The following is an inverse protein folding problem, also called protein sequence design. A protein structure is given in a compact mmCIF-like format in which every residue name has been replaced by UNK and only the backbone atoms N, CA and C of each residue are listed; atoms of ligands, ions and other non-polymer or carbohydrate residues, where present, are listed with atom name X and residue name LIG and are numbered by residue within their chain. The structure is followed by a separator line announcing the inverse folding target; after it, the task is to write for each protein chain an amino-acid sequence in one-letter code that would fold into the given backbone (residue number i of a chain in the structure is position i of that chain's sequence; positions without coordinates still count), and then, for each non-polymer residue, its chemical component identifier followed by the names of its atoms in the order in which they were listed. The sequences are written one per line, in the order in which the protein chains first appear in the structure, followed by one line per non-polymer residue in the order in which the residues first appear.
data_IF_856234003467
#
_entry.id   IF_856234003467
#
_cell.length_a   1.000
_cell.length_b   1.000
_cell.length_c   1.000
_cell.angle_alpha   90.00
_cell.angle_beta   90.00
_cell.angle_gamma   90.00
#
_symmetry.space_group_name_H-M   'P 1'
#
loop_
_entity.id
_entity.type
_entity.pdbx_description
1 polymer ?
#
# COMPACT_ATOMS: atom_id res chain seq x y z
N UNK A 1 0.15 -16.17 15.44
CA UNK A 1 -0.24 -15.08 16.73
C UNK A 1 -1.05 -14.16 15.69
N UNK A 2 -2.95 -14.38 16.62
CA UNK A 2 -3.58 -13.44 16.02
C UNK A 2 -3.24 -11.83 16.29
N UNK A 3 -3.62 -10.90 15.03
CA UNK A 3 -3.58 -9.94 14.94
C UNK A 3 -4.26 -9.03 16.61
N UNK A 4 -3.88 -7.97 17.12
CA UNK A 4 -5.19 -7.53 17.99
C UNK A 4 -6.04 -6.43 17.31
N UNK A 5 -4.98 -6.05 15.96
CA UNK A 5 -6.10 -4.88 15.49
C UNK A 5 -7.04 -5.27 14.67
N UNK A 6 -8.09 -4.82 14.62
CA UNK A 6 -9.60 -5.06 13.70
C UNK A 6 -8.90 -4.53 12.33
N UNK A 7 -9.56 -4.86 11.02
CA UNK A 7 -8.85 -5.00 10.04
C UNK A 7 -8.66 -3.38 9.37
N UNK A 8 -9.59 -2.64 9.67
CA UNK A 8 -9.52 -1.51 9.44
C UNK A 8 -8.38 -0.72 10.15
N UNK A 9 -7.97 -0.91 11.52
CA UNK A 9 -6.91 -0.31 12.39
C UNK A 9 -5.26 -0.64 11.37
N UNK A 10 -5.45 -2.08 10.76
CA UNK A 10 -4.46 -2.77 10.75
C UNK A 10 -4.31 -1.66 8.93
N UNK A 11 -5.18 -1.73 8.44
CA UNK A 11 -5.05 -0.90 7.14
C UNK A 11 -4.16 0.10 7.25
N UNK A 12 -5.04 1.14 8.15
CA UNK A 12 -4.23 2.18 8.65
C UNK A 12 -3.03 2.42 9.14
N UNK A 13 -2.96 1.19 9.87
CA UNK A 13 -1.06 1.31 9.78
C UNK A 13 -0.39 0.61 8.69
N UNK A 14 -0.70 -0.28 8.21
CA UNK A 14 0.04 -0.16 6.35
C UNK A 14 -0.19 0.88 5.98
N UNK A 15 -0.67 1.65 5.71
CA UNK A 15 -0.83 2.91 4.91
C UNK A 15 -0.22 3.99 5.55
N UNK A 16 -0.02 4.44 6.88
CA UNK A 16 0.71 5.25 7.97
C UNK A 16 2.63 5.01 7.66
N UNK A 17 2.66 3.32 7.32
CA UNK A 17 4.54 2.94 7.00
C UNK A 17 4.56 3.19 5.91
N UNK A 18 4.03 3.41 4.78
CA UNK A 18 3.95 2.96 3.71
C UNK A 18 4.20 4.92 3.58
N UNK A 19 3.37 5.96 3.67
CA UNK A 19 3.67 7.38 3.93
C UNK A 19 4.88 7.73 3.87
N UNK A 20 5.50 7.03 5.91
CA UNK A 20 6.92 7.75 6.35
C UNK A 20 7.63 7.05 5.38
N UNK A 21 7.66 6.06 5.12
CA UNK A 21 8.89 5.00 4.24
C UNK A 21 9.13 5.58 2.90
N UNK A 22 7.87 5.94 2.14
CA UNK A 22 7.96 6.55 0.79
C UNK A 22 7.82 7.59 0.20
N UNK A 23 7.45 8.86 1.75
CA UNK A 23 6.84 9.91 1.33
C UNK A 23 5.88 10.34 0.57
N UNK A 24 5.21 9.47 0.35
CA UNK A 24 4.11 9.58 -0.15
C UNK A 24 2.69 9.62 0.18
N UNK A 25 1.49 9.77 -0.33
CA UNK A 25 0.09 9.34 0.72
C UNK A 25 -0.39 8.12 -0.21
N UNK A 26 -0.32 7.49 0.61
CA UNK A 26 -1.45 5.93 0.54
C UNK A 26 -2.26 6.06 1.66
N UNK A 27 -3.26 5.80 0.66
CA UNK A 27 -4.76 5.78 1.80
C UNK A 27 -5.77 4.85 1.02
N UNK A 28 -6.66 3.89 2.24
CA UNK A 28 -7.48 2.96 1.51
C UNK A 28 -8.79 4.13 0.59
N UNK A 29 -9.17 3.82 -0.45
CA UNK A 29 -10.38 4.58 -1.09
C UNK A 29 -12.20 3.72 -0.40
N UNK A 30 -13.00 4.66 -0.83
CA UNK A 30 -14.26 4.09 -0.68
C UNK A 30 -14.66 2.76 -1.14
N UNK A 31 -13.74 2.56 -2.52
CA UNK A 31 -13.95 1.26 -3.27
C UNK A 31 -12.89 0.15 -3.12
N UNK A 32 -12.57 0.14 -1.79
CA UNK A 32 -11.58 -0.80 -1.01
C UNK A 32 -10.24 -1.54 -1.74
N UNK A 33 -9.59 -0.13 -1.82
CA UNK A 33 -8.60 -0.17 -2.57
C UNK A 33 -7.49 0.85 -2.14
N UNK A 34 -6.44 0.22 -2.18
CA UNK A 34 -5.18 1.27 -1.89
C UNK A 34 -5.23 2.24 -2.98
N UNK A 35 -4.89 3.70 -2.57
CA UNK A 35 -4.48 4.97 -3.46
C UNK A 35 -3.19 5.46 -3.12
N UNK A 36 -2.38 5.39 -4.14
CA UNK A 36 -0.75 6.15 -3.85
C UNK A 36 -0.80 7.35 -4.71
N UNK A 37 -0.78 8.33 -3.81
CA UNK A 37 -0.32 9.88 -4.41
C UNK A 37 1.07 10.10 -4.42
N UNK A 38 1.68 10.20 -5.19
CA UNK A 38 3.31 11.09 -5.28
C UNK A 38 3.32 12.33 -6.17
N UNK A 39 2.85 13.22 -4.93
CA UNK A 39 2.83 14.59 -5.47
C UNK A 39 4.24 15.09 -6.32
N UNK A 40 4.92 14.74 -6.02
CA UNK A 40 6.43 14.71 -6.88
C UNK A 40 6.37 14.34 -8.34
N UNK A 41 5.35 13.05 -8.70
CA UNK A 41 5.41 13.16 -10.21
C UNK A 41 4.04 12.83 -10.63
N UNK A 42 2.64 13.77 -9.33
CA UNK A 42 1.73 13.57 -10.14
C UNK A 42 1.36 11.93 -10.09
N UNK A 43 1.88 10.84 -9.99
CA UNK A 43 1.72 9.72 -10.20
C UNK A 43 0.67 8.89 -9.14
N UNK A 44 -0.58 8.15 -9.56
CA UNK A 44 -1.21 7.45 -8.81
C UNK A 44 -1.55 6.38 -9.13
N UNK A 45 -1.99 5.22 -8.04
CA UNK A 45 -1.63 3.75 -8.53
C UNK A 45 -3.05 3.25 -7.71
N UNK A 46 -3.66 2.38 -8.10
CA UNK A 46 -5.15 1.65 -7.12
C UNK A 46 -4.12 0.28 -7.03
N UNK A 47 -4.01 -0.26 -5.58
CA UNK A 47 -4.06 -1.72 -5.64
C UNK A 47 -4.86 -2.40 -4.70
N UNK A 48 -5.67 -3.53 -5.48
CA UNK A 48 -6.73 -3.96 -4.39
C UNK A 48 -6.63 -4.58 -3.24
N UNK A 49 -7.24 -4.32 -2.09
CA UNK A 49 -7.27 -4.18 -0.78
C UNK A 49 -7.45 -5.92 -0.36
N UNK A 50 -8.22 -6.60 -1.45
CA UNK A 50 -8.78 -7.91 -1.74
C UNK A 50 -7.71 -8.99 -1.05
N UNK A 51 -6.09 -8.85 -1.46
CA UNK A 51 -5.27 -9.82 -1.14
C UNK A 51 -4.83 -9.10 -0.26
N UNK A 52 -4.63 -8.05 0.73
CA UNK A 52 -4.06 -7.47 2.09
C UNK A 52 -5.57 -8.48 3.06
N UNK A 53 -6.45 -8.23 2.63
CA UNK A 53 -7.10 -8.78 3.60
C UNK A 53 -6.73 -10.16 4.19
N UNK A 54 -6.14 -11.55 3.22
CA UNK A 54 -5.62 -12.37 3.12
C UNK A 54 -4.21 -12.78 4.06
N UNK A 55 -3.74 -11.38 4.10
CA UNK A 55 -2.45 -11.27 4.83
C UNK A 55 -3.18 -10.94 6.23
N UNK A 56 -3.77 -10.46 6.25
CA UNK A 56 -4.31 -9.63 7.73
C UNK A 56 -4.84 -11.04 8.38
N UNK A 57 -5.91 -11.72 7.72
CA UNK A 57 -6.40 -12.99 8.35
C UNK A 57 -5.43 -13.88 8.49
N UNK A 58 -4.35 -14.25 8.02
CA UNK A 58 -3.65 -15.20 8.28
C UNK A 58 -2.17 -14.61 9.78
N UNK A 59 -2.20 -13.34 10.40
CA UNK A 59 -2.27 -12.95 11.77
C UNK A 59 -1.02 -12.24 11.62
N UNK A 60 -0.45 -11.52 9.88
CA UNK A 60 0.70 -11.28 10.17
C UNK A 60 0.59 -9.20 10.95
N UNK A 61 1.68 -8.81 10.90
CA UNK A 61 1.63 -7.31 11.55
C UNK A 61 1.52 -6.58 10.76
N UNK A 62 1.52 -5.35 10.46
CA UNK A 62 0.97 -4.24 9.45
C UNK A 62 2.37 -3.80 8.97
N UNK A 63 3.44 -4.03 9.48
CA UNK A 63 4.92 -3.96 8.91
C UNK A 63 4.78 -4.97 7.97
N UNK A 64 4.67 -5.93 7.63
CA UNK A 64 4.56 -6.97 6.64
C UNK A 64 4.04 -6.89 5.38
N UNK A 65 2.45 -6.17 5.85
CA UNK A 65 1.38 -5.71 5.03
C UNK A 65 2.24 -4.36 3.97
N UNK A 66 2.84 -3.75 4.94
CA UNK A 66 3.84 -2.72 4.18
C UNK A 66 4.35 -2.38 3.34
N UNK A 67 5.26 -3.97 3.83
CA UNK A 67 6.48 -4.28 3.06
C UNK A 67 6.00 -4.82 2.06
N UNK A 68 4.94 -5.59 1.79
CA UNK A 68 4.36 -6.15 0.21
C UNK A 68 3.78 -5.24 -0.45
N UNK A 69 3.08 -3.79 0.54
CA UNK A 69 2.35 -3.08 -0.62
C UNK A 69 3.52 -2.46 -1.16
N UNK A 70 4.72 -2.07 -0.64
CA UNK A 70 5.94 -0.81 -1.11
C UNK A 70 6.22 -1.50 -1.79
N UNK A 71 6.15 -3.04 -2.48
CA UNK A 71 7.36 -3.81 -3.40
C UNK A 71 5.99 -3.44 -4.52
N UNK A 72 4.94 -3.71 -4.66
CA UNK A 72 3.64 -3.44 -5.57
C UNK A 72 3.88 -2.04 -6.01
N UNK A 73 4.07 -1.21 -4.97
CA UNK A 73 4.25 0.00 -5.76
C UNK A 73 5.79 0.55 -6.49
N UNK A 74 6.74 0.55 -5.82
CA UNK A 74 7.69 0.11 -6.36
C UNK A 74 8.25 -0.12 -7.41
N UNK A 75 7.06 -1.53 -7.97
CA UNK A 75 7.65 -2.13 -9.20
C UNK A 75 6.53 -1.35 -10.13
N UNK A 76 5.59 -0.61 -9.83
CA UNK A 76 4.84 0.08 -10.51
C UNK A 76 5.42 0.99 -10.42
N UNK A 77 5.90 2.13 -10.09
CA UNK A 77 6.86 2.87 -10.39
C UNK A 77 8.17 2.89 -11.09
N UNK A 78 8.64 1.77 -11.29
CA UNK A 78 10.00 1.05 -12.32
C UNK A 78 9.32 1.00 -13.71
N UNK A 79 7.85 0.87 -13.63
CA UNK A 79 7.35 0.44 -14.85
C UNK A 79 6.85 1.70 -15.54
N UNK A 80 6.36 2.77 -15.02
CA UNK A 80 5.95 4.09 -15.38
C UNK A 80 7.12 4.89 -15.85
N UNK A 81 8.68 4.85 -14.77
CA UNK A 81 9.65 5.31 -15.57
C UNK A 81 9.84 4.96 -16.84
N UNK A 82 10.04 3.51 -17.17
CA UNK A 82 10.18 3.13 -18.57
C UNK A 82 9.52 3.68 -19.25
N UNK A 83 8.12 3.59 -19.65
CA UNK A 83 7.52 4.00 -20.19
C UNK A 83 7.66 5.74 -20.53
N UNK A 84 7.87 6.55 -19.53
CA UNK A 84 8.34 7.77 -19.99
C UNK A 84 9.85 8.25 -20.64
N UNK A 85 10.51 7.09 -20.31
CA UNK A 85 11.79 7.17 -21.39
C UNK A 85 11.84 6.89 -22.47
N UNK A 86 10.56 6.65 -22.81
CA UNK A 86 10.41 6.65 -24.20
C UNK A 86 9.59 7.54 -25.41
#
# INVERSE_FOLDING_TARGET
MQNILTYEAWLDAVCHICNSLLKANVNVTGNNEFRVTATKYRWITFVDCARFEAIYNEGWEPAFGATKLMEIIIDRWEQLLVEEDK
#
